data_IF_886504935160
#
_entry.id   IF_886504935160
#
_cell.length_a   1.000
_cell.length_b   1.000
_cell.length_c   1.000
_cell.angle_alpha   90.00
_cell.angle_beta   90.00
_cell.angle_gamma   90.00
#
_symmetry.space_group_name_H-M   'P 1'
#
loop_
_entity.id
_entity.type
_entity.pdbx_description
1 polymer ?
#
# COMPACT_ATOMS: atom_id res chain seq x y z
N UNK A 1 4.05 -18.39 4.37
CA UNK A 1 5.39 -18.52 5.47
C UNK A 1 5.20 -19.63 6.31
N UNK A 2 6.18 -21.04 6.06
CA UNK A 2 6.37 -22.17 6.76
C UNK A 2 8.23 -21.77 7.57
N UNK A 3 7.51 -22.76 8.85
CA UNK A 3 8.78 -22.27 9.78
C UNK A 3 9.23 -23.70 10.20
N UNK A 4 10.35 -24.23 10.16
CA UNK A 4 10.58 -25.10 10.50
C UNK A 4 11.43 -25.03 11.98
N UNK A 5 11.08 -25.62 13.21
CA UNK A 5 12.24 -25.17 14.37
C UNK A 5 12.68 -26.29 14.74
N UNK A 6 13.87 -26.30 15.69
CA UNK A 6 14.41 -27.46 15.91
C UNK A 6 13.75 -27.80 17.48
N UNK A 7 14.37 -28.39 18.18
CA UNK A 7 13.55 -29.13 19.68
C UNK A 7 13.62 -28.30 20.45
N UNK A 8 14.56 -27.33 20.86
CA UNK A 8 14.81 -25.97 21.31
C UNK A 8 13.45 -24.79 21.45
N UNK A 9 12.66 -25.11 19.97
CA UNK A 9 12.60 -23.68 19.62
C UNK A 9 12.91 -22.77 18.13
N UNK A 10 14.48 -22.99 18.58
CA UNK A 10 14.91 -22.16 17.35
C UNK A 10 14.19 -22.42 15.98
N UNK A 11 14.54 -21.15 15.16
CA UNK A 11 14.12 -21.59 13.53
C UNK A 11 15.18 -21.63 13.21
N UNK A 12 15.08 -23.23 12.29
CA UNK A 12 15.82 -23.29 11.57
C UNK A 12 15.98 -22.83 10.15
N UNK A 13 14.89 -22.97 9.36
CA UNK A 13 14.53 -22.25 7.83
C UNK A 13 13.16 -21.64 7.93
N UNK A 14 12.73 -20.68 7.32
CA UNK A 14 11.75 -20.41 7.03
C UNK A 14 11.60 -20.29 5.40
N UNK A 15 10.27 -21.03 4.99
CA UNK A 15 10.01 -21.22 3.43
C UNK A 15 8.53 -20.58 3.23
N UNK A 16 8.73 -19.88 1.92
CA UNK A 16 7.92 -19.32 1.54
C UNK A 16 8.14 -18.03 0.72
N UNK A 17 7.21 -17.46 -0.04
CA UNK A 17 8.00 -16.35 -0.97
C UNK A 17 8.14 -15.00 -0.14
N UNK A 18 7.57 -15.10 1.34
CA UNK A 18 7.21 -13.90 2.33
C UNK A 18 8.37 -14.07 3.21
N UNK A 19 9.50 -13.38 3.69
CA UNK A 19 10.42 -13.44 4.71
C UNK A 19 10.38 -12.33 5.96
N UNK A 20 10.21 -12.86 6.92
CA UNK A 20 9.88 -11.73 7.96
C UNK A 20 8.87 -12.26 9.01
N UNK A 21 8.85 -11.73 9.99
CA UNK A 21 7.77 -11.81 11.12
C UNK A 21 6.06 -11.06 11.20
N UNK A 22 4.92 -11.25 11.12
CA UNK A 22 4.36 -10.50 11.47
C UNK A 22 4.09 -9.28 12.45
N UNK A 23 4.10 -8.09 12.28
CA UNK A 23 4.16 -7.13 13.27
C UNK A 23 2.69 -6.40 13.37
N UNK A 24 2.32 -6.44 14.29
CA UNK A 24 0.93 -5.97 14.56
C UNK A 24 1.11 -4.55 14.58
N UNK A 25 0.35 -3.32 14.28
CA UNK A 25 0.34 -2.28 14.10
C UNK A 25 1.08 -1.52 15.13
N UNK A 26 0.62 -1.76 16.50
CA UNK A 26 1.00 -1.37 17.79
C UNK A 26 2.51 -1.36 18.09
N UNK A 27 3.13 -2.62 18.09
CA UNK A 27 4.26 -2.59 17.34
C UNK A 27 5.62 -2.06 16.72
N UNK A 28 4.61 -1.28 15.21
CA UNK A 28 5.57 -0.58 14.50
C UNK A 28 5.67 0.84 15.22
N UNK A 29 6.75 1.03 15.01
CA UNK A 29 7.08 2.59 15.39
C UNK A 29 6.38 3.76 14.96
N UNK A 30 6.25 4.35 15.56
CA UNK A 30 5.04 5.55 15.11
C UNK A 30 5.83 6.26 13.42
N UNK A 31 7.37 6.65 13.92
CA UNK A 31 8.01 7.17 12.89
C UNK A 31 8.28 7.08 11.37
N UNK A 32 7.68 5.38 11.68
CA UNK A 32 7.91 4.85 10.60
C UNK A 32 6.57 4.54 9.98
N UNK A 33 5.70 4.49 10.48
CA UNK A 33 4.01 4.71 10.02
C UNK A 33 3.99 6.43 9.10
N UNK A 34 4.25 6.97 10.09
CA UNK A 34 4.27 8.20 10.03
C UNK A 34 5.06 8.83 8.45
N UNK A 35 6.37 8.65 8.58
CA UNK A 35 7.18 9.11 7.32
C UNK A 35 6.64 7.91 6.17
N UNK A 36 5.99 6.66 6.23
CA UNK A 36 5.19 6.25 5.31
C UNK A 36 4.15 6.73 4.41
N UNK A 37 3.03 7.36 5.95
CA UNK A 37 2.07 7.92 5.07
C UNK A 37 2.34 9.22 4.72
N UNK A 38 3.58 9.83 4.89
CA UNK A 38 4.17 11.29 4.79
C UNK A 38 4.27 11.14 2.97
N UNK A 39 5.16 10.36 2.63
CA UNK A 39 6.00 9.53 1.32
C UNK A 39 5.10 9.41 0.44
N UNK A 40 4.16 7.98 0.75
CA UNK A 40 3.32 7.44 0.09
C UNK A 40 1.93 7.86 -0.14
N UNK A 41 1.17 8.69 0.66
CA UNK A 41 -0.38 8.86 0.68
C UNK A 41 -0.29 9.84 1.90
N UNK A 42 0.29 11.03 2.00
CA UNK A 42 -0.10 11.95 2.87
C UNK A 42 -1.54 12.20 3.57
N UNK A 43 -2.16 11.93 2.70
CA UNK A 43 -4.03 11.75 2.70
C UNK A 43 -4.43 10.73 3.06
N UNK A 44 -3.76 9.81 3.53
CA UNK A 44 -3.87 8.04 3.97
C UNK A 44 -5.52 8.70 4.99
N UNK A 45 -5.32 9.11 5.74
CA UNK A 45 -6.59 9.50 6.53
C UNK A 45 -7.89 10.17 6.81
N UNK A 46 -7.37 11.03 5.00
CA UNK A 46 -8.79 11.60 4.80
C UNK A 46 -9.33 11.00 3.93
N UNK A 47 -9.26 9.80 3.26
CA UNK A 47 -10.07 9.65 1.96
C UNK A 47 -10.53 8.32 2.38
N UNK A 48 -11.54 7.71 1.40
CA UNK A 48 -12.01 5.92 1.78
C UNK A 48 -11.30 5.57 0.34
N UNK A 49 -9.81 5.37 0.92
CA UNK A 49 -8.89 4.00 -0.40
C UNK A 49 -9.29 5.28 -1.90
N UNK A 50 -9.49 5.78 -1.84
CA UNK A 50 -8.71 6.56 -3.46
C UNK A 50 -9.41 7.86 -2.77
N UNK A 51 -7.81 8.65 -3.64
CA UNK A 51 -7.50 10.35 -3.15
C UNK A 51 -8.37 10.83 -4.55
N UNK A 52 -9.10 11.54 -5.00
CA UNK A 52 -9.59 12.19 -5.42
C UNK A 52 -8.73 13.43 -5.64
N UNK A 53 -8.68 14.14 -4.77
CA UNK A 53 -8.14 15.41 -4.39
C UNK A 53 -6.78 15.26 -4.87
N UNK A 54 -5.52 14.04 -4.38
CA UNK A 54 -4.39 14.18 -4.98
C UNK A 54 -4.08 13.49 -6.49
N UNK A 55 -5.30 12.49 -7.10
CA UNK A 55 -5.46 12.58 -8.36
C UNK A 55 -5.68 13.89 -9.21
N UNK A 56 -6.67 14.69 -8.24
CA UNK A 56 -6.73 15.90 -9.17
C UNK A 56 -5.83 16.71 -9.42
N UNK A 57 -4.70 16.68 -8.50
CA UNK A 57 -3.46 17.78 -8.40
C UNK A 57 -2.57 16.82 -9.28
N UNK A 58 -2.63 15.60 -9.13
CA UNK A 58 -1.56 14.49 -10.10
C UNK A 58 -1.70 14.98 -11.45
N UNK A 59 -2.87 15.23 -11.89
CA UNK A 59 -3.24 15.58 -12.95
C UNK A 59 -2.88 16.60 -13.41
N UNK A 60 -3.78 17.60 -12.96
CA UNK A 60 -3.05 19.17 -13.07
C UNK A 60 -1.65 19.22 -13.58
N UNK A 61 -0.79 18.88 -12.68
CA UNK A 61 0.41 19.29 -12.30
C UNK A 61 1.61 18.24 -13.59
N UNK A 62 0.93 17.09 -13.90
CA UNK A 62 1.73 16.13 -14.95
C UNK A 62 0.97 16.84 -16.47
N UNK A 63 0.05 17.63 -16.57
CA UNK A 63 -0.80 18.59 -17.50
C UNK A 63 0.28 19.97 -17.58
N UNK A 64 0.38 20.71 -16.51
CA UNK A 64 1.55 21.83 -16.25
C UNK A 64 3.09 21.14 -16.63
N UNK A 65 3.38 20.29 -16.41
CA UNK A 65 4.91 19.60 -16.28
C UNK A 65 5.32 19.15 -17.83
N UNK A 66 3.95 18.52 -18.63
CA UNK A 66 4.59 18.08 -20.17
C UNK A 66 5.65 18.43 -20.56
N UNK A 67 6.65 17.51 -20.84
CA UNK A 67 7.79 18.43 -21.63
C UNK A 67 8.92 18.82 -21.00
N UNK A 68 8.64 18.73 -19.94
CA UNK A 68 10.12 19.08 -18.89
C UNK A 68 10.67 18.56 -18.18
N UNK A 69 10.41 16.88 -18.55
CA UNK A 69 10.86 15.51 -17.85
C UNK A 69 11.11 15.24 -16.65
N UNK A 70 10.20 16.10 -15.62
CA UNK A 70 9.82 16.13 -14.53
C UNK A 70 9.05 14.95 -14.25
N UNK A 71 9.00 13.92 -13.30
CA UNK A 71 7.91 12.60 -13.31
C UNK A 71 7.30 13.29 -12.69
N UNK A 72 5.86 12.23 -13.34
CA UNK A 72 4.63 12.13 -12.76
C UNK A 72 4.43 12.12 -11.12
N UNK A 73 3.80 12.98 -10.35
CA UNK A 73 3.34 12.63 -8.96
C UNK A 73 2.90 11.60 -8.71
N UNK A 74 3.14 10.70 -7.99
CA UNK A 74 2.36 9.05 -7.74
C UNK A 74 0.98 9.71 -7.32
N UNK A 75 -0.29 9.36 -8.32
CA UNK A 75 -1.47 8.95 -7.38
C UNK A 75 -2.09 8.02 -6.55
N UNK A 76 -1.07 7.07 -6.82
CA UNK A 76 -1.60 6.14 -5.83
C UNK A 76 -1.81 5.76 -4.50
N UNK A 77 -2.93 5.62 -3.55
CA UNK A 77 -3.11 5.83 -2.80
C UNK A 77 -2.55 4.36 -1.98
N UNK A 78 -2.15 4.06 -0.51
CA UNK A 78 -1.68 3.11 0.22
C UNK A 78 -2.37 1.91 -0.41
N UNK A 79 -3.95 2.18 0.24
CA UNK A 79 -5.23 0.49 0.13
C UNK A 79 -4.89 0.47 -1.23
N UNK A 80 -4.79 1.60 -2.44
CA UNK A 80 -5.01 0.72 -3.96
C UNK A 80 -3.69 0.12 -4.23
N UNK A 81 -2.64 0.32 -3.66
CA UNK A 81 -1.14 -0.65 -3.45
C UNK A 81 -1.27 -2.02 -2.63
N UNK A 82 -2.10 -1.55 -1.64
CA UNK A 82 -2.25 -3.27 -0.51
C UNK A 82 -3.16 -3.70 -1.77
N UNK A 83 -4.89 -3.05 -2.32
CA UNK A 83 -5.39 -3.87 -3.17
C UNK A 83 -4.73 -4.47 -4.11
N UNK A 84 -3.79 -4.17 -4.93
CA UNK A 84 -3.06 -4.01 -5.95
C UNK A 84 -2.04 -5.51 -5.49
N UNK A 85 -1.46 -5.69 -4.55
CA UNK A 85 -0.19 -6.68 -4.27
C UNK A 85 -1.34 -7.51 -3.41
N UNK A 86 -1.98 -7.80 -3.19
CA UNK A 86 -2.68 -8.89 -2.42
C UNK A 86 -4.00 -9.30 -3.33
N UNK A 87 -4.23 -8.68 -4.30
CA UNK A 87 -5.56 -9.31 -5.36
C UNK A 87 -5.50 -9.16 -6.97
N UNK A 88 -4.33 -8.77 -7.35
CA UNK A 88 -3.89 -8.25 -8.49
C UNK A 88 -2.81 -9.05 -9.23
N UNK A 89 -2.73 -9.24 -10.70
CA UNK A 89 -1.61 -9.57 -11.10
C UNK A 89 -1.05 -8.55 -11.69
N UNK A 90 0.64 -8.41 -11.86
CA UNK A 90 1.65 -7.29 -12.62
C UNK A 90 1.30 -6.39 -13.81
N UNK A 91 0.58 -7.32 -14.23
CA UNK A 91 0.18 -6.60 -16.18
C UNK A 91 -0.35 -5.22 -16.20
N UNK A 92 0.29 -4.01 -16.36
CA UNK A 92 -0.40 -3.11 -16.56
C UNK A 92 -0.91 -2.64 -17.79
N UNK A 93 -2.65 -2.96 -17.35
CA UNK A 93 -3.48 -2.15 -18.28
C UNK A 93 -4.08 -1.17 -17.32
N UNK A 94 -4.95 -0.34 -18.06
CA UNK A 94 -6.43 0.41 -17.14
C UNK A 94 -7.50 -0.27 -16.03
N UNK A 95 -7.56 -1.03 -17.05
CA UNK A 95 -8.99 -1.82 -16.26
C UNK A 95 -8.29 -2.46 -15.24
N UNK A 96 -7.13 -2.98 -14.88
CA UNK A 96 -6.84 -3.59 -13.69
C UNK A 96 -6.57 -1.97 -12.24
N UNK A 97 -6.40 -0.77 -12.78
CA UNK A 97 -6.14 0.19 -12.39
C UNK A 97 -7.62 0.59 -11.73
N UNK A 98 -8.27 0.35 -12.35
CA UNK A 98 -10.09 0.52 -12.30
C UNK A 98 -10.30 -0.37 -11.53
N UNK A 99 -9.79 -2.11 -11.14
CA UNK A 99 -10.24 -2.81 -9.95
C UNK A 99 -9.43 -2.85 -8.88
N UNK A 100 -7.98 -2.14 -9.04
CA UNK A 100 -7.29 -1.50 -7.82
C UNK A 100 -8.20 -0.60 -6.87
N UNK A 101 -9.09 0.85 -7.45
CA UNK A 101 -10.12 1.31 -6.90
C UNK A 101 -11.35 0.79 -6.51
N UNK A 102 -12.04 -0.02 -7.17
CA UNK A 102 -12.85 -0.98 -6.19
C UNK A 102 -12.50 -1.50 -5.43
N UNK A 103 -11.28 -2.45 -5.49
CA UNK A 103 -10.77 -3.07 -4.01
C UNK A 103 -10.49 -2.47 -3.14
N UNK A 104 -10.25 -1.21 -3.27
CA UNK A 104 -9.57 -0.24 -2.30
C UNK A 104 -10.93 0.40 -1.39
N UNK A 105 -11.78 0.43 -2.46
CA UNK A 105 -12.97 0.96 -1.35
C UNK A 105 -13.77 0.22 -0.98
N UNK A 106 -13.54 -1.37 -1.39
CA UNK A 106 -14.30 -2.44 -0.69
C UNK A 106 -13.43 -2.80 0.62
N UNK A 107 -11.69 -2.38 0.97
CA UNK A 107 -10.90 -2.60 1.85
C UNK A 107 -11.46 -1.99 2.96
N UNK A 108 -11.49 -0.54 2.80
CA UNK A 108 -11.85 0.63 3.48
C UNK A 108 -12.89 0.74 4.28
N UNK A 109 -14.07 -0.25 3.46
CA UNK A 109 -15.44 -0.50 4.48
C UNK A 109 -15.39 -1.60 5.00
N UNK A 110 -14.39 -2.38 5.08
CA UNK A 110 -14.16 -3.63 6.16
C UNK A 110 -13.40 -3.33 6.82
N UNK A 111 -11.82 -2.55 6.35
CA UNK A 111 -11.04 -2.58 7.23
C UNK A 111 -11.13 -1.21 8.01
N UNK A 112 -10.07 -1.10 9.22
CA UNK A 112 -9.89 0.46 10.02
C UNK A 112 -8.58 0.98 8.85
N UNK A 113 -8.12 2.06 9.18
CA UNK A 113 -7.22 2.76 8.37
C UNK A 113 -5.73 1.75 9.29
N UNK A 114 -5.82 1.39 10.40
CA UNK A 114 -4.61 1.30 11.16
C UNK A 114 -5.05 -0.47 10.55
N UNK A 115 -5.66 -1.06 10.37
CA UNK A 115 -5.09 -2.34 10.08
C UNK A 115 -4.97 -2.27 8.16
N UNK A 116 -5.05 -1.51 7.61
CA UNK A 116 -4.46 -1.30 5.71
C UNK A 116 -3.02 -1.03 6.01
N UNK A 117 -3.45 0.52 7.04
CA UNK A 117 -1.56 0.30 7.48
C UNK A 117 -0.71 -1.07 7.74
N UNK A 118 -0.99 -1.43 8.71
CA UNK A 118 -0.17 -2.88 9.10
C UNK A 118 -0.20 -3.79 7.94
N UNK A 119 -1.51 -4.09 7.08
CA UNK A 119 -1.46 -5.07 5.75
C UNK A 119 -0.32 -4.27 5.06
N UNK A 120 -0.03 -2.90 4.60
CA UNK A 120 0.89 -2.08 4.00
C UNK A 120 2.35 -2.37 4.42
N UNK A 121 2.28 -2.83 5.62
CA UNK A 121 4.18 -2.50 6.28
C UNK A 121 4.76 -3.89 6.62
#
# INVERSE_FOLDING_TARGET
MIRVHAADGTVLVSMGPSYGEWVGYDQIPKVMKDAIVAVEDRRFESHWGVDLWGLGRAVRTGIANRGSGRRLQGASTITQQVARTIFLSNKYDIGRKLREAVLALAMERKFSKEQILELYL
#
